data_IF_619106632510
#
_entry.id   IF_619106632510
#
_cell.length_a   1.000
_cell.length_b   1.000
_cell.length_c   1.000
_cell.angle_alpha   90.00
_cell.angle_beta   90.00
_cell.angle_gamma   90.00
#
_symmetry.space_group_name_H-M   'P 1'
#
loop_
_entity.id
_entity.type
_entity.pdbx_description
1 polymer ?
#
# COMPACT_ATOMS: atom_id res chain seq x y z
N UNK A 1 -3.01 -23.45 6.22
CA UNK A 1 -1.56 -22.81 6.67
C UNK A 1 -1.76 -21.53 6.09
N UNK A 2 -1.51 -20.63 7.23
CA UNK A 2 -2.08 -19.19 7.14
C UNK A 2 -0.91 -18.79 6.35
N UNK A 3 -0.64 -18.17 5.25
CA UNK A 3 0.38 -17.78 4.48
C UNK A 3 0.72 -16.59 5.41
N UNK A 4 1.75 -16.15 5.82
CA UNK A 4 2.35 -15.32 7.00
C UNK A 4 2.16 -13.56 6.12
N UNK A 5 1.68 -13.85 5.01
CA UNK A 5 1.94 -12.34 4.01
C UNK A 5 0.68 -11.82 4.54
N UNK A 6 -0.77 -12.67 4.68
CA UNK A 6 -2.02 -12.36 5.33
C UNK A 6 -2.40 -11.59 6.49
N UNK A 7 -1.64 -12.41 7.48
CA UNK A 7 -2.08 -11.85 8.69
C UNK A 7 -1.38 -10.28 8.21
N UNK A 8 -0.23 -10.23 7.86
CA UNK A 8 0.89 -8.58 8.12
C UNK A 8 -0.46 -7.37 7.50
N UNK A 9 -1.01 -8.39 6.49
CA UNK A 9 -2.25 -7.37 5.31
C UNK A 9 -3.15 -7.15 6.25
N UNK A 10 -4.10 -7.83 6.83
CA UNK A 10 -5.04 -7.34 7.78
C UNK A 10 -4.68 -6.56 8.81
N UNK A 11 -3.56 -6.54 9.56
CA UNK A 11 -3.05 -5.83 10.72
C UNK A 11 -2.66 -4.64 10.05
N UNK A 12 -2.14 -4.37 8.98
CA UNK A 12 -1.91 -2.99 7.76
C UNK A 12 -3.48 -2.57 8.37
N UNK A 13 -4.20 -3.21 6.98
CA UNK A 13 -5.54 -2.62 7.16
C UNK A 13 -6.55 -2.11 8.15
N UNK A 14 -6.04 -2.71 9.21
CA UNK A 14 -6.72 -2.84 11.07
C UNK A 14 -6.20 -1.43 11.13
N UNK A 15 -5.28 -1.44 11.37
CA UNK A 15 -4.22 0.02 11.74
C UNK A 15 -4.67 1.39 10.72
N UNK A 16 -5.16 1.11 9.69
CA UNK A 16 -5.74 1.94 8.81
C UNK A 16 -6.90 2.41 9.36
N UNK A 17 -7.54 1.67 9.28
CA UNK A 17 -9.25 1.44 10.34
C UNK A 17 -9.27 2.35 11.12
N UNK A 18 -7.83 2.07 12.42
CA UNK A 18 -7.56 2.84 13.28
C UNK A 18 -6.87 3.76 13.60
N UNK A 19 -7.22 4.92 12.27
CA UNK A 19 -6.19 6.29 12.08
C UNK A 19 -5.00 5.65 12.26
N UNK A 20 -4.63 4.86 12.14
CA UNK A 20 -2.48 4.27 12.29
C UNK A 20 -2.06 4.22 11.12
N UNK A 21 -2.29 4.87 10.03
CA UNK A 21 -1.38 5.02 8.83
C UNK A 21 0.17 4.45 9.08
N UNK A 22 0.51 5.33 10.16
CA UNK A 22 2.11 4.93 10.13
C UNK A 22 2.19 3.29 10.70
N UNK A 23 1.54 2.97 11.47
CA UNK A 23 1.40 1.37 11.66
C UNK A 23 1.42 1.00 10.61
N UNK A 24 0.65 1.01 10.07
CA UNK A 24 -0.12 0.35 8.41
C UNK A 24 0.93 0.22 7.85
N UNK A 25 1.59 1.43 7.42
CA UNK A 25 2.83 1.47 6.46
C UNK A 25 3.93 0.36 6.98
N UNK A 26 4.29 0.46 8.10
CA UNK A 26 5.20 -0.38 8.44
C UNK A 26 4.99 -1.77 8.36
N UNK A 27 3.83 -2.28 8.62
CA UNK A 27 3.22 -3.48 8.22
C UNK A 27 3.08 -3.82 6.92
N UNK A 28 2.72 -3.32 5.80
CA UNK A 28 3.23 -3.42 4.54
C UNK A 28 4.31 -3.76 3.91
N UNK A 29 5.45 -2.80 4.45
CA UNK A 29 6.53 -2.44 4.13
C UNK A 29 7.33 -4.20 4.56
N UNK A 30 6.84 -4.61 5.79
CA UNK A 30 7.30 -5.82 6.01
C UNK A 30 7.03 -6.77 5.13
N UNK A 31 5.86 -6.49 4.25
CA UNK A 31 5.34 -7.82 3.49
C UNK A 31 6.11 -7.39 1.87
N UNK A 32 6.30 -6.39 1.83
CA UNK A 32 7.04 -5.78 0.40
C UNK A 32 8.67 -6.54 0.75
N UNK A 33 8.96 -6.57 1.84
CA UNK A 33 10.34 -6.37 1.82
C UNK A 33 11.19 -8.14 1.78
N UNK A 34 9.69 -8.91 2.05
CA UNK A 34 9.68 -10.57 1.93
C UNK A 34 8.74 -10.96 0.07
N UNK A 35 8.22 -10.29 -0.10
CA UNK A 35 7.70 -10.32 -1.38
C UNK A 35 7.21 -9.02 -1.80
N UNK A 36 7.63 -8.35 -2.96
CA UNK A 36 7.73 -7.43 -3.46
C UNK A 36 6.79 -7.62 -4.80
N UNK A 37 6.33 -8.94 -4.97
CA UNK A 37 5.20 -8.94 -6.25
C UNK A 37 3.87 -9.14 -5.41
N UNK A 38 3.94 -8.65 -4.02
CA UNK A 38 2.49 -8.54 -3.73
C UNK A 38 1.46 -7.51 -3.76
N UNK A 39 1.22 -7.67 -4.98
CA UNK A 39 0.16 -6.10 -5.00
C UNK A 39 -0.96 -5.55 -4.26
N UNK A 40 -1.52 -6.29 -3.17
CA UNK A 40 -1.94 -6.25 -2.09
C UNK A 40 -1.22 -5.60 -0.70
N UNK A 41 0.03 -5.77 -0.33
CA UNK A 41 1.13 -5.22 0.02
C UNK A 41 1.40 -3.32 -0.56
N UNK A 42 1.88 -3.48 -1.94
CA UNK A 42 1.74 -2.41 -2.04
C UNK A 42 0.33 -1.05 -2.45
N UNK A 43 -0.68 -1.74 -2.62
CA UNK A 43 -2.19 -1.16 -2.46
C UNK A 43 -2.33 -0.76 -0.84
N UNK A 44 -1.87 -1.23 -0.01
CA UNK A 44 -1.85 -1.16 1.34
C UNK A 44 -0.95 0.12 1.67
N UNK A 45 0.32 -0.24 1.48
CA UNK A 45 1.42 0.90 1.56
C UNK A 45 1.00 2.11 0.86
N UNK A 46 0.58 2.37 -0.51
CA UNK A 46 0.17 3.61 -1.19
C UNK A 46 -1.62 3.89 -0.33
N UNK A 47 -2.57 3.26 0.53
CA UNK A 47 -3.46 3.98 0.87
C UNK A 47 -2.89 4.60 2.55
N UNK A 48 -2.30 4.03 3.26
CA UNK A 48 -1.47 4.57 4.06
C UNK A 48 -0.63 5.89 4.12
N UNK A 49 -0.40 5.59 3.03
CA UNK A 49 0.51 7.27 2.54
C UNK A 49 -0.77 8.03 2.36
N UNK A 50 -1.59 7.80 1.39
CA UNK A 50 -2.43 8.53 1.33
C UNK A 50 -3.37 9.76 2.48
N UNK A 51 -3.34 8.42 3.51
CA UNK A 51 -4.17 8.30 4.98
C UNK A 51 -3.83 9.73 5.65
N UNK A 52 -1.97 9.25 5.58
CA UNK A 52 -1.21 10.45 5.88
C UNK A 52 -0.76 11.64 5.30
N UNK A 53 -1.40 11.87 4.41
CA UNK A 53 -1.27 13.21 3.61
C UNK A 53 0.11 13.26 2.70
N UNK A 54 0.78 12.09 2.55
CA UNK A 54 2.21 11.86 2.12
C UNK A 54 2.05 11.27 0.76
N UNK A 55 1.08 12.05 -0.35
CA UNK A 55 0.75 11.94 -1.47
C UNK A 55 2.30 11.91 -2.60
N UNK A 56 3.62 12.52 -2.10
CA UNK A 56 4.52 12.85 -2.89
C UNK A 56 5.24 11.67 -2.64
N UNK A 57 4.94 10.53 -1.32
CA UNK A 57 6.07 9.53 -1.23
C UNK A 57 4.93 8.48 -1.78
N UNK A 58 3.72 8.73 -1.92
CA UNK A 58 2.40 7.82 -2.63
C UNK A 58 2.98 7.51 -4.23
N UNK A 59 3.44 8.72 -4.98
CA UNK A 59 3.63 8.73 -5.89
C UNK A 59 5.03 8.14 -6.47
N UNK A 60 6.06 8.24 -5.04
CA UNK A 60 7.18 7.83 -5.30
C UNK A 60 7.65 6.46 -5.18
N UNK A 61 6.45 5.56 -4.32
CA UNK A 61 6.44 4.35 -4.13
C UNK A 61 5.79 3.48 -5.43
N UNK A 62 4.94 4.66 -6.20
CA UNK A 62 4.08 3.77 -7.52
C UNK A 62 5.11 3.71 -8.60
N UNK A 63 6.53 4.77 -8.18
CA UNK A 63 7.58 4.70 -9.47
C UNK A 63 8.31 3.09 -9.07
N UNK A 64 8.28 2.47 -8.18
CA UNK A 64 9.40 1.70 -7.27
C UNK A 64 8.68 0.68 -7.72
N UNK A 65 7.06 0.51 -7.49
CA UNK A 65 6.22 -0.56 -8.15
C UNK A 65 6.91 -1.16 -9.49
N UNK A 66 7.05 -2.75 -9.54
CA UNK A 66 7.07 -3.53 -10.72
C UNK A 66 6.09 -3.19 -11.79
N UNK A 67 6.13 -2.99 -12.97
CA UNK A 67 5.27 -2.88 -14.33
C UNK A 67 4.64 -4.54 -14.16
N UNK A 68 4.74 -5.23 -13.75
CA UNK A 68 3.83 -6.78 -13.30
C UNK A 68 2.72 -6.47 -12.88
N UNK A 69 2.76 -5.50 -11.61
CA UNK A 69 1.81 -5.50 -10.74
C UNK A 69 1.79 -4.24 -10.89
N UNK A 70 2.04 -3.25 -11.71
CA UNK A 70 0.96 -2.17 -12.52
C UNK A 70 0.29 -2.31 -12.94
N UNK A 71 -0.36 -3.67 -13.63
CA UNK A 71 -0.87 -4.10 -14.47
C UNK A 71 -2.00 -4.51 -13.74
N UNK A 72 -1.74 -4.78 -12.61
CA UNK A 72 -2.89 -5.21 -11.44
C UNK A 72 -4.00 -4.59 -11.00
N UNK A 73 -5.37 -4.93 -10.87
CA UNK A 73 -6.71 -3.92 -10.41
C UNK A 73 -6.23 -3.50 -9.38
N UNK A 74 -5.57 -4.02 -7.99
CA UNK A 74 -5.26 -3.07 -6.69
C UNK A 74 -4.57 -1.93 -6.74
N UNK A 75 -3.26 -2.51 -7.73
CA UNK A 75 -2.76 -1.16 -7.95
C UNK A 75 -3.06 -0.15 -8.36
N UNK A 76 -3.80 0.00 -9.98
CA UNK A 76 -4.29 0.97 -10.53
C UNK A 76 -5.54 1.62 -9.92
N UNK A 77 -6.16 0.93 -9.09
CA UNK A 77 -6.97 1.27 -7.61
C UNK A 77 -6.44 2.46 -6.99
N UNK A 78 -4.98 1.79 -6.39
CA UNK A 78 -4.47 3.11 -5.68
C UNK A 78 -3.77 4.15 -6.29
N UNK A 79 -3.36 3.93 -7.16
CA UNK A 79 -2.97 4.61 -8.52
C UNK A 79 -4.06 5.92 -8.78
N UNK A 80 -4.75 5.84 -8.71
CA UNK A 80 -6.01 6.49 -9.20
C UNK A 80 -6.44 6.99 -7.92
N UNK A 81 -6.43 6.40 -6.66
CA UNK A 81 -6.81 6.99 -5.41
C UNK A 81 -5.65 8.20 -4.85
N UNK A 82 -4.46 8.28 -5.57
CA UNK A 82 -3.23 8.75 -5.16
C UNK A 82 -3.74 9.78 -6.33
N UNK A 83 -3.74 9.75 -7.44
CA UNK A 83 -3.86 10.95 -8.28
C UNK A 83 -4.68 12.00 -8.13
N UNK A 84 -5.83 11.25 -7.49
CA UNK A 84 -7.58 12.01 -6.94
C UNK A 84 -6.91 13.05 -6.02
N UNK A 85 -6.11 12.35 -4.94
CA UNK A 85 -5.98 13.21 -3.39
C UNK A 85 -4.77 13.81 -3.90
N UNK A 86 -3.95 13.78 -4.82
CA UNK A 86 -2.59 14.89 -5.58
C UNK A 86 -3.51 16.48 -6.12
N UNK A 87 -4.69 16.13 -6.66
CA UNK A 87 -5.28 17.00 -7.38
C UNK A 87 -6.19 17.77 -6.32
N UNK A 88 -6.28 17.71 -5.52
CA UNK A 88 -7.67 17.77 -4.51
C UNK A 88 -6.58 19.44 -3.36
#
# INVERSE_FOLDING_TARGET
MAFPGTHLLEKGLKALKENKPEEACAYFGEIIEKNKESPEAWNGLLRALIAMGEIEGAQEAIADIPEKLLEHPEIKGAQAAIEIAAKK
#
